data_IF_985068001062
#
_entry.id   IF_985068001062
#
_cell.length_a   1.000
_cell.length_b   1.000
_cell.length_c   1.000
_cell.angle_alpha   90.00
_cell.angle_beta   90.00
_cell.angle_gamma   90.00
#
_symmetry.space_group_name_H-M   'P 1'
#
loop_
_entity.id
_entity.type
_entity.pdbx_description
1 polymer ?
#
# COMPACT_ATOMS: atom_id res chain seq x y z
N UNK A 1 -7.13 -8.80 -7.96
CA UNK A 1 -6.27 -7.75 -9.22
C UNK A 1 -6.70 -6.14 -8.24
N UNK A 2 -5.33 -5.75 -8.12
CA UNK A 2 -5.09 -4.12 -7.46
C UNK A 2 -5.29 -3.21 -8.37
N UNK A 3 -6.54 -2.19 -8.84
CA UNK A 3 -6.21 -1.07 -9.53
C UNK A 3 -4.69 0.16 -9.08
N UNK A 4 -3.95 0.86 -10.09
CA UNK A 4 -2.93 1.79 -9.62
C UNK A 4 -3.02 2.83 -10.23
N UNK A 5 -3.09 3.69 -9.26
CA UNK A 5 -3.42 5.03 -9.64
C UNK A 5 -2.35 6.39 -9.65
N UNK A 6 -2.12 7.13 -10.59
CA UNK A 6 -0.92 8.21 -10.02
C UNK A 6 -1.54 9.03 -8.45
N UNK A 7 -0.97 9.12 -7.43
CA UNK A 7 -1.19 9.75 -6.31
C UNK A 7 -0.41 11.01 -6.19
N UNK A 8 -0.62 12.09 -5.72
CA UNK A 8 -0.31 12.98 -5.61
C UNK A 8 -0.01 13.68 -3.57
N UNK A 9 1.05 13.67 -2.53
CA UNK A 9 0.81 13.97 -1.97
C UNK A 9 0.62 15.49 -1.42
N UNK A 10 -0.33 16.10 -1.07
CA UNK A 10 -0.46 17.80 -1.02
C UNK A 10 0.22 18.37 -0.24
N UNK A 11 1.43 17.63 1.05
CA UNK A 11 1.97 18.45 1.53
C UNK A 11 3.19 18.46 1.37
N UNK A 12 3.79 17.03 0.35
CA UNK A 12 5.12 17.14 0.15
C UNK A 12 5.69 17.19 -1.39
N UNK A 13 4.26 17.61 -2.01
CA UNK A 13 4.25 18.07 -3.50
C UNK A 13 4.74 16.16 -4.13
N UNK A 14 5.06 14.77 -3.40
CA UNK A 14 5.54 13.66 -4.07
C UNK A 14 4.21 13.07 -4.68
N UNK A 15 4.71 13.09 -5.98
CA UNK A 15 3.82 12.18 -7.31
C UNK A 15 4.37 10.81 -6.83
N UNK A 16 3.38 9.65 -6.53
CA UNK A 16 3.71 8.51 -6.65
C UNK A 16 2.78 7.50 -7.24
N UNK A 17 2.90 6.19 -7.82
CA UNK A 17 1.75 4.89 -7.82
C UNK A 17 1.55 4.58 -6.38
N UNK A 18 -0.29 4.65 -6.49
CA UNK A 18 -0.95 3.65 -5.01
C UNK A 18 -1.51 2.43 -5.86
N UNK A 19 -0.93 1.83 -5.61
CA UNK A 19 -2.14 0.41 -5.42
C UNK A 19 -2.91 0.18 -4.45
N UNK A 20 -4.22 0.14 -4.81
CA UNK A 20 -5.45 -0.15 -4.24
C UNK A 20 -5.59 -1.43 -4.40
N UNK A 21 -5.82 -2.03 -3.28
CA UNK A 21 -6.22 -3.91 -3.18
C UNK A 21 -7.63 -3.44 -2.38
N UNK A 22 -8.30 -4.14 -3.75
CA UNK A 22 -9.66 -4.46 -3.16
C UNK A 22 -9.65 -5.19 -2.30
N UNK A 23 -10.43 -4.68 -0.62
CA UNK A 23 -10.74 -5.57 0.76
C UNK A 23 -11.98 -6.43 0.41
N UNK A 24 -13.02 -6.15 -0.44
CA UNK A 24 -13.60 -7.10 -1.05
C UNK A 24 -13.49 -8.44 -1.49
N UNK A 25 -13.98 -9.63 -0.56
CA UNK A 25 -13.06 -11.10 -0.53
C UNK A 25 -11.98 -11.25 0.45
N UNK A 26 -11.25 -10.34 1.32
CA UNK A 26 -10.89 -11.12 2.01
C UNK A 26 -11.69 -10.47 3.96
N UNK A 27 -12.61 -11.81 3.39
CA UNK A 27 -13.32 -11.76 4.85
C UNK A 27 -12.54 -12.90 6.12
N UNK A 28 -11.45 -13.19 5.81
CA UNK A 28 -10.72 -13.46 6.65
C UNK A 28 -9.35 -12.81 6.95
N UNK A 29 -9.60 -12.25 8.38
CA UNK A 29 -8.65 -11.70 9.21
C UNK A 29 -7.42 -11.84 8.86
N UNK A 30 -7.30 -13.34 9.09
CA UNK A 30 -5.89 -13.79 8.47
C UNK A 30 -4.79 -13.85 7.32
N UNK A 31 -5.67 -13.39 6.08
CA UNK A 31 -5.24 -13.18 5.37
C UNK A 31 -5.03 -11.77 5.19
N UNK A 32 -5.72 -10.75 5.85
CA UNK A 32 -5.71 -9.85 6.03
C UNK A 32 -4.62 -9.27 6.45
N UNK A 33 -4.18 -9.93 7.80
CA UNK A 33 -3.00 -9.58 8.20
C UNK A 33 -1.58 -10.19 7.68
N UNK A 34 -2.04 -11.07 7.07
CA UNK A 34 -0.93 -11.82 5.56
C UNK A 34 -0.05 -11.11 4.64
N UNK A 35 -1.19 -9.99 4.38
CA UNK A 35 -1.38 -8.81 3.07
C UNK A 35 -0.36 -7.54 3.73
N UNK A 36 -0.80 -8.07 5.07
CA UNK A 36 -0.11 -6.12 5.53
C UNK A 36 0.97 -5.91 6.10
N UNK A 37 1.25 -7.70 6.57
CA UNK A 37 3.09 -8.03 6.88
C UNK A 37 3.72 -7.76 5.63
N UNK A 38 3.40 -8.40 4.30
CA UNK A 38 4.06 -8.69 3.57
C UNK A 38 3.75 -7.05 2.51
N UNK A 39 3.16 -6.46 2.58
CA UNK A 39 2.89 -4.69 1.99
C UNK A 39 4.30 -3.79 3.54
N UNK A 40 4.30 -4.42 4.53
CA UNK A 40 5.30 -3.72 5.38
C UNK A 40 6.63 -4.31 5.17
N UNK A 41 7.30 -5.24 4.91
CA UNK A 41 8.10 -5.87 5.16
C UNK A 41 8.74 -5.55 3.68
N UNK A 42 8.04 -4.83 2.25
CA UNK A 42 8.26 -4.22 1.03
C UNK A 42 8.51 -2.75 1.52
N UNK A 43 8.87 -1.91 2.27
CA UNK A 43 9.13 -0.87 2.81
C UNK A 43 10.23 -0.99 3.24
N UNK A 44 11.01 -2.41 3.67
CA UNK A 44 12.37 -1.81 3.96
C UNK A 44 13.28 -2.50 2.69
N UNK A 45 12.58 -2.16 1.93
CA UNK A 45 13.92 -3.27 0.77
C UNK A 45 14.12 -1.83 -0.11
N UNK A 46 15.37 -1.29 -0.18
CA UNK A 46 15.87 -0.60 -0.67
C UNK A 46 16.88 -0.84 -1.79
N UNK A 47 16.94 -0.82 -3.30
CA UNK A 47 17.36 -1.04 -4.37
C UNK A 47 17.26 -0.09 -5.56
N UNK A 48 18.24 0.41 -6.31
CA UNK A 48 18.19 1.14 -7.43
C UNK A 48 17.42 0.34 -8.27
N UNK A 49 16.99 -1.26 -8.58
CA UNK A 49 16.43 -1.90 -9.30
C UNK A 49 15.20 -2.52 -8.94
N UNK A 50 14.23 -1.90 -7.88
CA UNK A 50 13.14 -2.60 -7.01
C UNK A 50 12.69 -0.86 -6.92
N UNK A 51 11.12 -1.44 -6.97
CA UNK A 51 10.22 -0.29 -6.56
C UNK A 51 10.22 -0.52 -5.10
N UNK A 52 10.67 1.27 -4.72
CA UNK A 52 10.76 1.39 -3.28
C UNK A 52 8.94 1.35 -2.89
N UNK A 53 8.69 0.97 -1.99
CA UNK A 53 7.21 1.51 -1.07
C UNK A 53 7.83 2.27 -0.23
N UNK A 54 6.90 3.31 -0.55
CA UNK A 54 7.53 4.64 0.53
C UNK A 54 6.34 4.85 1.52
N UNK A 55 5.06 4.21 1.61
CA UNK A 55 3.97 4.29 2.44
C UNK A 55 3.36 3.24 2.45
N UNK A 56 2.32 2.33 3.92
CA UNK A 56 1.27 1.52 3.62
C UNK A 56 0.44 1.75 4.39
N UNK A 57 -1.08 2.06 4.64
CA UNK A 57 -1.86 2.25 5.05
C UNK A 57 -2.99 1.04 5.05
N UNK A 58 -3.98 1.26 5.79
CA UNK A 58 -5.25 0.68 5.84
C UNK A 58 -6.03 1.98 5.79
N UNK A 59 -7.45 2.20 4.91
CA UNK A 59 -7.87 3.41 4.70
C UNK A 59 -8.97 2.89 6.03
N UNK A 60 -8.75 3.05 7.30
CA UNK A 60 -9.48 3.29 8.40
C UNK A 60 -9.75 4.38 7.82
N UNK A 61 -11.46 4.89 7.42
CA UNK A 61 -11.76 6.21 7.41
C UNK A 61 -12.08 6.27 9.06
N UNK A 62 -10.86 6.89 9.72
CA UNK A 62 -11.22 7.62 10.99
C UNK A 62 -12.61 8.58 11.09
N UNK A 63 -13.21 8.57 11.66
CA UNK A 63 -14.64 9.09 11.68
C UNK A 63 -14.40 9.51 13.01
#
# INVERSE_FOLDING_TARGET
MGEVYRAENKESELIAAAKLLPMTGISDIELKQALLNEASLATHVSHPNVVKVIHVGDNRIVG
#
